data_IF_583878816649
#
_entry.id   IF_583878816649
#
_cell.length_a   1.000
_cell.length_b   1.000
_cell.length_c   1.000
_cell.angle_alpha   90.00
_cell.angle_beta   90.00
_cell.angle_gamma   90.00
#
_symmetry.space_group_name_H-M   'P 1'
#
loop_
_entity.id
_entity.type
_entity.pdbx_description
1 polymer ?
#
# COMPACT_ATOMS: atom_id res chain seq x y z
N UNK A 1 2.85 5.19 -18.89
CA UNK A 1 2.28 6.32 -18.11
C UNK A 1 2.05 8.09 -18.59
N UNK A 2 0.20 8.18 -18.65
CA UNK A 2 0.35 9.54 -19.48
C UNK A 2 0.31 10.37 -18.56
N UNK A 3 1.71 11.61 -18.44
CA UNK A 3 1.63 12.83 -18.10
C UNK A 3 0.43 13.56 -18.48
N UNK A 4 -0.21 14.28 -18.00
CA UNK A 4 -1.18 15.28 -18.13
C UNK A 4 -0.87 16.74 -18.50
N UNK A 5 0.52 16.50 -19.68
CA UNK A 5 0.62 17.71 -20.31
C UNK A 5 1.07 17.22 -22.19
N UNK A 6 0.36 16.56 -22.41
CA UNK A 6 0.42 16.53 -23.80
C UNK A 6 -0.35 18.25 -24.19
N UNK A 7 -0.20 19.23 -24.07
CA UNK A 7 -0.59 20.87 -24.67
C UNK A 7 -0.61 20.53 -25.56
N UNK A 8 -0.74 20.06 -26.47
CA UNK A 8 -0.78 20.62 -28.55
C UNK A 8 -2.23 21.69 -28.54
N UNK A 9 -1.51 22.79 -28.91
CA UNK A 9 -2.71 23.55 -29.04
C UNK A 9 -2.77 25.11 -28.39
N UNK A 10 -4.17 25.43 -28.13
CA UNK A 10 -3.95 26.71 -27.64
C UNK A 10 -4.90 26.32 -25.93
N UNK A 11 -5.10 27.49 -25.39
CA UNK A 11 -6.23 27.63 -24.15
C UNK A 11 -7.32 27.06 -24.23
N UNK A 12 -7.57 26.00 -23.89
CA UNK A 12 -9.13 26.08 -23.73
C UNK A 12 -9.80 25.88 -22.28
N UNK A 13 -9.77 27.57 -21.92
CA UNK A 13 -10.65 28.12 -20.55
C UNK A 13 -11.41 28.58 -20.53
N UNK A 14 -12.52 28.55 -19.67
CA UNK A 14 -13.49 29.44 -19.82
C UNK A 14 -13.01 30.88 -19.07
N UNK A 15 -13.49 31.44 -20.40
CA UNK A 15 -13.01 33.17 -20.43
C UNK A 15 -14.23 33.73 -19.45
N UNK A 16 -13.39 34.75 -18.66
CA UNK A 16 -14.60 35.65 -17.55
C UNK A 16 -15.09 36.77 -18.22
N UNK A 17 -14.56 37.47 -19.27
CA UNK A 17 -15.06 38.84 -19.82
C UNK A 17 -15.62 38.69 -20.99
N UNK A 18 -16.15 37.27 -21.05
CA UNK A 18 -16.55 37.01 -22.76
C UNK A 18 -15.75 36.18 -23.60
N UNK A 19 -16.47 36.19 -25.05
CA UNK A 19 -14.76 36.25 -26.14
C UNK A 19 -13.74 36.29 -26.29
N UNK A 20 -12.38 35.97 -26.04
CA UNK A 20 -11.42 36.43 -26.49
C UNK A 20 -11.42 37.35 -27.69
N UNK A 21 -10.61 38.13 -27.93
CA UNK A 21 -10.08 39.51 -29.47
C UNK A 21 -9.88 37.84 -30.48
N UNK A 22 -10.51 38.10 -31.59
CA UNK A 22 -9.97 36.99 -32.72
C UNK A 22 -8.67 37.42 -32.98
N UNK A 23 -7.49 38.57 -32.52
CA UNK A 23 -6.42 39.06 -32.95
C UNK A 23 -5.62 37.39 -31.96
N UNK A 24 -6.09 37.36 -31.07
CA UNK A 24 -5.40 36.06 -30.12
C UNK A 24 -5.61 34.89 -30.49
N UNK A 25 -6.39 34.15 -31.38
CA UNK A 25 -6.84 32.87 -31.82
C UNK A 25 -5.91 32.49 -32.47
N UNK A 26 -5.60 31.20 -32.45
CA UNK A 26 -4.63 30.58 -33.74
C UNK A 26 -5.06 29.97 -34.48
N UNK A 27 -4.55 30.41 -35.45
CA UNK A 27 -5.57 29.81 -36.75
C UNK A 27 -5.33 28.43 -37.29
N UNK A 28 -4.52 27.79 -36.51
CA UNK A 28 -4.67 26.01 -36.67
C UNK A 28 -5.66 25.68 -35.63
N UNK A 29 -5.75 25.83 -34.40
CA UNK A 29 -6.55 24.98 -33.40
C UNK A 29 -7.56 25.78 -32.87
N UNK A 30 -7.86 27.12 -33.61
CA UNK A 30 -8.95 27.86 -33.52
C UNK A 30 -8.76 28.29 -31.91
N UNK A 31 -8.23 27.83 -30.81
CA UNK A 31 -7.91 28.47 -29.84
C UNK A 31 -7.40 29.49 -29.60
N UNK A 32 -7.25 30.31 -28.24
CA UNK A 32 -6.40 31.70 -27.58
C UNK A 32 -5.21 30.94 -27.64
N UNK A 33 -4.17 31.26 -28.56
CA UNK A 33 -3.29 31.15 -28.98
C UNK A 33 -1.75 30.68 -27.73
N UNK A 34 -1.67 29.88 -27.08
CA UNK A 34 -0.48 29.34 -26.17
C UNK A 34 0.99 29.49 -26.73
N UNK A 35 2.08 30.19 -26.31
CA UNK A 35 3.35 30.85 -26.78
C UNK A 35 2.73 31.25 -28.30
N UNK A 36 2.36 32.20 -28.64
CA UNK A 36 2.15 32.42 -29.71
C UNK A 36 3.54 32.86 -30.71
N UNK A 37 3.50 32.85 -31.66
CA UNK A 37 4.02 32.53 -33.24
C UNK A 37 3.57 33.17 -34.34
N UNK A 38 3.82 34.57 -34.45
CA UNK A 38 3.48 35.58 -35.22
C UNK A 38 4.58 35.11 -37.23
N UNK A 39 3.73 34.97 -37.89
CA UNK A 39 4.14 34.93 -39.24
C UNK A 39 4.18 36.01 -40.06
N UNK A 40 4.91 36.01 -40.51
CA UNK A 40 5.81 37.39 -41.51
C UNK A 40 4.74 37.31 -42.68
N UNK A 41 4.26 37.15 -43.21
CA UNK A 41 3.66 36.42 -44.74
C UNK A 41 2.31 37.06 -44.30
N UNK A 42 1.93 37.36 -43.49
CA UNK A 42 -0.07 37.48 -43.25
C UNK A 42 -0.28 38.19 -42.11
N UNK A 43 0.59 38.03 -41.08
CA UNK A 43 0.48 38.56 -39.53
C UNK A 43 -0.16 37.91 -38.88
N UNK A 44 -0.48 36.43 -39.25
CA UNK A 44 -1.73 35.82 -38.34
C UNK A 44 -0.42 34.89 -37.64
N UNK A 45 -1.34 34.54 -35.99
CA UNK A 45 -0.75 33.93 -34.73
C UNK A 45 -0.97 32.73 -34.86
N UNK A 46 -0.13 31.64 -34.40
CA UNK A 46 -0.21 30.31 -34.55
C UNK A 46 0.28 29.69 -32.95
N UNK A 47 0.12 28.55 -32.35
CA UNK A 47 0.43 27.96 -31.27
C UNK A 47 2.26 27.67 -31.24
N UNK A 48 2.81 27.86 -30.84
CA UNK A 48 4.39 27.35 -31.10
C UNK A 48 3.85 25.72 -31.18
N UNK A 49 3.14 25.10 -30.58
CA UNK A 49 3.12 23.62 -30.71
C UNK A 49 2.42 23.08 -31.73
N UNK A 50 1.73 24.08 -32.37
CA UNK A 50 0.76 23.65 -33.45
C UNK A 50 1.83 24.14 -34.72
N UNK A 51 2.50 24.62 -34.86
CA UNK A 51 3.90 24.85 -35.94
C UNK A 51 4.71 24.10 -36.00
N UNK A 52 4.91 23.74 -34.52
CA UNK A 52 5.98 22.30 -34.58
C UNK A 52 5.31 21.44 -35.13
N UNK A 53 4.36 20.90 -34.94
CA UNK A 53 3.44 19.70 -35.28
C UNK A 53 3.39 19.73 -36.84
N UNK A 54 3.07 21.09 -37.52
CA UNK A 54 3.09 21.34 -39.21
C UNK A 54 4.48 21.23 -39.78
N UNK A 55 5.68 21.30 -39.04
CA UNK A 55 6.76 21.11 -39.07
C UNK A 55 7.21 19.84 -39.69
N UNK A 56 6.54 18.96 -38.40
CA UNK A 56 7.24 17.67 -38.37
C UNK A 56 6.00 16.67 -39.66
N UNK A 57 5.00 17.26 -39.90
CA UNK A 57 4.15 16.25 -41.23
C UNK A 57 4.77 16.25 -42.46
N UNK A 58 6.31 17.02 -42.58
CA UNK A 58 6.84 16.78 -43.92
C UNK A 58 6.43 16.80 -45.34
N UNK A 59 5.19 17.89 -45.07
CA UNK A 59 4.06 18.50 -46.27
C UNK A 59 5.15 19.90 -46.90
N UNK A 60 6.36 20.24 -46.37
CA UNK A 60 6.77 21.45 -46.81
C UNK A 60 6.37 22.31 -45.85
N UNK A 61 7.12 23.26 -44.73
CA UNK A 61 6.49 24.01 -43.77
C UNK A 61 5.76 25.59 -44.60
N UNK A 62 4.68 25.43 -44.70
CA UNK A 62 3.93 26.39 -45.66
C UNK A 62 3.08 26.63 -44.38
N UNK A 63 2.15 28.39 -44.53
CA UNK A 63 1.62 28.94 -43.93
C UNK A 63 0.08 28.21 -44.46
N UNK A 64 -0.78 27.96 -43.33
CA UNK A 64 -2.21 27.59 -43.41
C UNK A 64 -3.05 28.68 -43.98
N UNK A 65 -2.97 29.81 -44.00
CA UNK A 65 -3.45 30.65 -44.07
C UNK A 65 -3.31 31.46 -45.66
N UNK A 66 -2.17 31.69 -45.83
CA UNK A 66 -1.36 32.58 -46.88
C UNK A 66 -0.58 31.31 -48.24
N UNK A 67 -0.42 30.39 -47.71
CA UNK A 67 0.21 28.97 -48.59
C UNK A 67 1.91 29.37 -49.10
N UNK A 68 2.42 30.99 -47.99
CA UNK A 68 3.46 30.88 -48.35
C UNK A 68 4.79 30.38 -47.62
N UNK A 69 5.95 29.99 -48.01
CA UNK A 69 6.82 29.33 -47.11
C UNK A 69 7.17 29.68 -45.86
N UNK A 70 7.14 29.06 -44.62
CA UNK A 70 7.21 29.89 -43.23
C UNK A 70 8.41 29.68 -42.60
N UNK A 71 9.87 29.10 -43.68
CA UNK A 71 10.93 28.65 -43.10
C UNK A 71 11.72 30.08 -42.91
N UNK A 72 12.27 30.34 -41.99
CA UNK A 72 12.46 31.29 -41.60
C UNK A 72 11.62 32.95 -41.05
N UNK A 73 10.24 32.86 -41.66
CA UNK A 73 9.60 33.81 -41.51
C UNK A 73 8.46 33.87 -40.64
N UNK A 74 9.10 33.18 -39.49
CA UNK A 74 8.27 33.32 -38.23
C UNK A 74 8.87 33.61 -37.33
N UNK A 75 8.10 34.83 -35.93
CA UNK A 75 9.09 34.59 -34.90
C UNK A 75 7.97 35.07 -33.26
N UNK A 76 8.29 34.82 -32.06
CA UNK A 76 7.70 34.87 -31.27
C UNK A 76 6.88 35.79 -30.94
N UNK A 77 5.48 36.61 -30.73
CA UNK A 77 4.74 37.63 -30.41
C UNK A 77 4.47 38.06 -29.04
N UNK A 78 5.54 38.91 -28.86
CA UNK A 78 5.35 38.90 -26.89
C UNK A 78 4.45 40.06 -26.43
N UNK A 79 3.62 40.81 -28.14
CA UNK A 79 3.04 41.12 -27.75
C UNK A 79 1.64 40.78 -27.42
N UNK A 80 1.43 39.83 -28.31
CA UNK A 80 0.14 38.78 -28.06
C UNK A 80 0.51 38.13 -26.76
N UNK A 81 1.52 37.37 -26.38
CA UNK A 81 1.68 36.92 -25.52
C UNK A 81 1.56 37.57 -24.40
N UNK A 82 1.76 38.76 -23.80
CA UNK A 82 1.36 39.47 -22.67
C UNK A 82 -0.26 40.23 -22.90
N UNK A 83 -0.74 40.23 -24.04
CA UNK A 83 -2.56 40.62 -24.09
C UNK A 83 -3.02 39.48 -23.73
N UNK A 84 -2.47 37.76 -23.86
CA UNK A 84 -3.07 36.43 -23.75
C UNK A 84 -3.01 36.08 -22.22
N UNK A 85 -2.05 36.82 -22.23
CA UNK A 85 -1.59 36.17 -19.93
C UNK A 85 -2.47 36.99 -19.55
N UNK A 86 -2.55 38.40 -20.02
CA UNK A 86 -4.13 39.04 -18.93
C UNK A 86 -5.15 39.05 -19.21
N UNK A 87 -5.71 38.12 -19.77
CA UNK A 87 -6.97 37.39 -20.03
C UNK A 87 -7.56 36.51 -19.22
N UNK A 88 -8.81 37.20 -18.32
CA UNK A 88 -9.15 36.56 -16.99
C UNK A 88 -9.98 35.18 -17.10
N UNK A 89 -9.68 34.55 -16.56
CA UNK A 89 -10.47 33.08 -16.81
C UNK A 89 -11.06 32.50 -15.05
N UNK A 90 -11.80 31.42 -15.45
CA UNK A 90 -12.25 31.09 -14.24
C UNK A 90 -11.25 29.63 -14.04
N UNK A 91 -11.07 28.72 -13.09
CA UNK A 91 -10.52 27.99 -12.26
C UNK A 91 -11.22 26.45 -13.83
N UNK A 92 -10.37 25.47 -13.82
CA UNK A 92 -10.71 24.36 -14.40
C UNK A 92 -11.34 23.54 -13.38
N UNK A 93 -11.52 23.53 -12.29
CA UNK A 93 -12.24 22.85 -11.42
C UNK A 93 -13.90 23.97 -10.50
N UNK A 94 -13.87 24.36 -11.71
CA UNK A 94 -15.42 25.26 -11.20
C UNK A 94 -16.05 24.60 -10.94
N UNK A 95 -16.66 23.62 -12.01
CA UNK A 95 -17.96 22.71 -11.85
C UNK A 95 -17.19 21.82 -10.36
N UNK A 96 -16.37 21.77 -9.96
CA UNK A 96 -15.81 21.21 -8.36
C UNK A 96 -16.43 22.03 -7.79
N UNK A 97 -16.85 23.22 -7.83
CA UNK A 97 -16.64 24.18 -6.98
C UNK A 97 -16.00 25.17 -6.20
N UNK A 98 -14.69 25.02 -7.71
CA UNK A 98 -13.79 26.44 -7.31
C UNK A 98 -14.03 27.26 -7.73
N UNK A 99 -13.98 28.25 -7.35
CA UNK A 99 -14.77 30.12 -7.17
C UNK A 99 -13.83 31.01 -7.59
N UNK A 100 -12.17 30.39 -7.83
CA UNK A 100 -11.32 31.55 -8.09
C UNK A 100 -11.14 31.94 -9.69
N UNK A 101 -11.30 32.94 -9.84
CA UNK A 101 -10.79 33.82 -11.07
C UNK A 101 -10.14 34.63 -11.11
N UNK A 102 -8.89 34.52 -11.93
CA UNK A 102 -7.89 34.97 -12.15
C UNK A 102 -7.49 35.09 -13.84
N UNK A 103 -6.01 35.99 -14.05
CA UNK A 103 -5.50 35.69 -15.45
C UNK A 103 -4.87 34.43 -15.98
N UNK A 104 -4.65 34.32 -16.69
CA UNK A 104 -4.10 33.22 -17.59
C UNK A 104 -2.43 33.16 -17.04
N UNK A 105 -2.05 34.34 -16.99
CA UNK A 105 -0.58 34.25 -16.20
C UNK A 105 -0.58 33.62 -14.83
N UNK A 106 -1.85 33.67 -13.87
CA UNK A 106 -1.89 33.30 -12.46
C UNK A 106 -2.56 32.06 -12.77
N UNK A 107 -3.33 31.08 -13.49
CA UNK A 107 -3.87 30.12 -13.13
C UNK A 107 -2.93 28.68 -12.70
N UNK A 108 -1.87 29.08 -13.73
CA UNK A 108 -0.82 27.57 -13.24
C UNK A 108 -0.71 28.13 -11.68
N UNK A 109 -0.29 28.83 -11.22
CA UNK A 109 0.37 29.10 -9.71
C UNK A 109 -1.10 28.51 -8.78
N UNK A 110 -2.39 28.93 -9.52
CA UNK A 110 -3.26 28.48 -8.51
C UNK A 110 -3.44 27.54 -8.81
N UNK A 111 -3.62 26.32 -10.11
CA UNK A 111 -3.48 25.16 -9.35
C UNK A 111 -2.49 24.13 -9.17
N UNK A 112 -1.63 24.93 -8.78
CA UNK A 112 -0.27 24.16 -8.25
C UNK A 112 -0.25 24.52 -6.68
N UNK A 113 -0.36 25.51 -6.55
CA UNK A 113 -0.49 26.12 -4.82
C UNK A 113 -1.58 25.93 -4.08
N UNK A 114 -3.04 26.65 -4.57
CA UNK A 114 -3.69 27.21 -3.81
C UNK A 114 -4.52 26.36 -4.04
N UNK A 115 -5.17 25.75 -5.32
CA UNK A 115 -7.01 25.38 -5.73
C UNK A 115 -6.80 24.28 -4.88
N UNK A 116 -7.98 23.94 -4.07
CA UNK A 116 -8.12 23.22 -3.15
C UNK A 116 -8.78 22.39 -3.89
N UNK A 117 -9.66 22.03 -4.88
CA UNK A 117 -10.31 21.49 -5.79
C UNK A 117 -9.08 20.49 -6.44
N UNK A 118 -7.81 21.01 -6.68
CA UNK A 118 -7.45 20.02 -7.56
C UNK A 118 -6.63 18.98 -7.20
N UNK A 119 -6.95 17.76 -7.90
CA UNK A 119 -6.78 16.21 -7.74
C UNK A 119 -4.93 16.34 -7.65
N UNK A 120 -4.41 16.51 -6.40
CA UNK A 120 -2.93 16.15 -6.35
C UNK A 120 -3.00 14.33 -6.20
N UNK A 121 -1.78 14.07 -6.79
CA UNK A 121 -1.47 12.49 -6.62
C UNK A 121 -0.41 12.05 -4.45
N UNK A 122 -0.88 11.20 -4.01
CA UNK A 122 -1.18 10.92 -2.89
C UNK A 122 0.75 10.98 -2.90
N UNK A 123 1.51 11.32 -1.73
CA UNK A 123 2.51 11.46 -0.86
C UNK A 123 3.37 10.72 -0.49
N UNK A 124 2.61 9.40 -0.40
CA UNK A 124 2.76 8.15 0.41
C UNK A 124 2.68 7.04 -0.63
N UNK A 125 2.42 7.24 -2.26
CA UNK A 125 2.66 6.87 -2.93
C UNK A 125 1.47 5.75 -3.19
N UNK A 126 0.64 6.02 -2.77
CA UNK A 126 -0.53 4.75 -2.58
C UNK A 126 -1.04 4.75 -4.52
N UNK A 127 -0.97 5.80 -4.91
CA UNK A 127 -1.05 5.60 -6.46
C UNK A 127 -2.65 5.88 -6.59
N UNK A 128 -3.10 6.65 -5.63
CA UNK A 128 -4.78 7.84 -6.18
C UNK A 128 -4.20 9.18 -5.86
N UNK A 129 -4.83 9.58 -7.07
CA UNK A 129 -5.52 11.15 -6.78
C UNK A 129 -6.43 11.93 -6.14
N UNK A 130 -6.04 12.66 -5.04
CA UNK A 130 -6.66 13.04 -4.09
C UNK A 130 -7.15 14.20 -4.10
N UNK A 131 -8.05 15.28 -3.56
CA UNK A 131 -8.31 16.65 -3.84
C UNK A 131 -7.25 17.24 -2.48
N UNK A 132 -6.81 18.47 -3.03
CA UNK A 132 -5.70 18.83 -1.96
C UNK A 132 -6.48 19.18 -0.60
N UNK A 133 -7.46 19.38 -0.84
CA UNK A 133 -8.57 19.81 0.68
C UNK A 133 -8.65 19.05 1.55
N UNK A 134 -8.55 17.32 0.98
CA UNK A 134 -9.07 16.33 1.60
C UNK A 134 -7.45 15.24 2.06
N UNK A 135 -6.59 16.20 0.87
CA UNK A 135 -5.35 14.97 1.42
C UNK A 135 -4.97 14.72 2.79
N UNK A 136 -5.36 15.95 3.53
CA UNK A 136 -4.67 15.48 5.13
C UNK A 136 -5.32 14.39 6.05
N UNK A 137 -6.38 14.38 5.08
CA UNK A 137 -7.30 13.20 6.39
C UNK A 137 -6.98 11.71 5.14
N UNK A 138 -6.95 11.84 4.27
CA UNK A 138 -6.38 10.89 3.20
C UNK A 138 -4.92 10.19 4.42
N UNK A 139 -4.07 11.42 3.98
CA UNK A 139 -2.48 10.56 4.58
C UNK A 139 -2.95 9.96 6.29
N UNK A 140 -3.62 11.04 6.80
CA UNK A 140 -3.88 10.10 8.15
C UNK A 140 -4.44 9.38 8.48
N UNK A 141 -5.39 9.02 8.06
CA UNK A 141 -6.70 8.13 8.26
C UNK A 141 -7.02 7.02 7.32
N UNK A 142 -6.58 7.44 5.81
CA UNK A 142 -7.29 6.70 4.43
C UNK A 142 -6.22 6.00 3.74
N UNK A 143 -4.95 6.43 3.95
CA UNK A 143 -4.13 5.81 2.93
C UNK A 143 -3.41 4.43 3.20
N UNK A 144 -3.88 3.82 2.86
CA UNK A 144 -3.18 2.22 2.69
C UNK A 144 -1.83 2.18 3.17
N UNK A 145 -0.83 3.09 2.34
CA UNK A 145 0.52 3.70 2.43
C UNK A 145 1.14 4.31 3.70
N UNK A 146 0.21 4.65 4.65
CA UNK A 146 0.57 5.64 5.99
C UNK A 146 1.07 4.74 6.47
N UNK A 147 2.09 5.07 7.51
CA UNK A 147 2.22 4.37 9.12
C UNK A 147 2.12 4.00 9.85
N UNK A 148 1.68 3.05 10.35
CA UNK A 148 0.57 2.91 11.49
C UNK A 148 1.76 1.69 12.72
N UNK A 149 1.27 2.15 14.08
CA UNK A 149 1.61 0.89 14.85
C UNK A 149 0.67 -0.05 14.95
N UNK A 150 1.06 -1.18 15.28
CA UNK A 150 0.26 -2.24 16.07
C UNK A 150 -0.57 -2.16 17.17
N UNK A 151 -1.55 -2.65 17.58
CA UNK A 151 -2.41 -2.42 18.74
C UNK A 151 -1.10 -3.32 19.93
N UNK A 152 -1.30 -4.49 19.42
CA UNK A 152 -1.24 -5.57 19.94
C UNK A 152 0.89 -5.15 20.07
N UNK A 153 1.72 -5.40 19.53
CA UNK A 153 2.91 -5.81 19.50
C UNK A 153 4.10 -3.70 19.41
N UNK A 154 3.15 -2.86 19.27
CA UNK A 154 3.81 -2.02 18.92
C UNK A 154 4.69 -1.78 17.67
N UNK A 155 4.71 -2.79 17.03
CA UNK A 155 5.64 -2.72 15.89
C UNK A 155 5.53 -1.71 14.54
N UNK A 156 6.46 -0.79 14.29
CA UNK A 156 5.77 0.33 13.44
C UNK A 156 5.81 -0.18 11.93
N UNK A 157 4.78 0.25 10.97
CA UNK A 157 4.96 -0.29 9.55
C UNK A 157 3.30 0.32 8.83
N UNK A 158 3.48 0.08 7.31
CA UNK A 158 2.55 0.58 6.68
C UNK A 158 1.25 -0.07 6.90
N UNK A 159 0.22 0.65 6.80
CA UNK A 159 -1.17 0.26 7.19
C UNK A 159 -1.58 -1.10 7.01
N UNK A 160 -1.05 -1.10 5.14
CA UNK A 160 -1.79 -2.56 4.40
C UNK A 160 -0.85 -3.74 5.29
N UNK A 161 0.18 -3.52 5.51
CA UNK A 161 1.08 -4.78 6.11
C UNK A 161 1.35 -4.84 7.64
N UNK A 162 0.68 -3.97 8.78
CA UNK A 162 0.66 -3.98 9.83
C UNK A 162 -1.17 -4.46 9.92
N UNK A 163 -2.12 -4.19 9.09
CA UNK A 163 -3.56 -4.91 9.11
C UNK A 163 -3.74 -5.79 8.41
N UNK A 164 -2.13 -6.84 8.49
CA UNK A 164 -2.73 -7.51 6.88
C UNK A 164 -2.84 -9.38 7.89
N UNK A 165 -3.42 -10.40 7.84
CA UNK A 165 -3.55 -11.94 8.21
C UNK A 165 -1.74 -11.76 8.28
N UNK A 166 -0.68 -12.29 7.38
CA UNK A 166 0.48 -12.15 7.45
C UNK A 166 1.25 -11.71 8.73
N UNK A 167 0.58 -10.35 9.11
CA UNK A 167 0.95 -9.74 10.41
C UNK A 167 0.72 -10.55 11.84
N UNK A 168 -0.56 -10.38 11.82
CA UNK A 168 -1.08 -11.08 12.58
C UNK A 168 -0.76 -12.59 13.03
N UNK A 169 -0.67 -13.60 12.37
CA UNK A 169 -0.13 -14.84 12.26
C UNK A 169 1.24 -14.89 13.14
N UNK A 170 2.30 -13.80 12.65
CA UNK A 170 3.40 -13.69 13.36
C UNK A 170 3.18 -13.00 14.68
N UNK A 171 2.52 -11.99 15.48
CA UNK A 171 2.29 -10.97 15.76
C UNK A 171 2.35 -11.61 17.70
N UNK A 172 3.26 -11.65 17.91
CA UNK A 172 4.01 -11.84 19.43
C UNK A 172 2.79 -11.49 20.66
N UNK A 173 2.16 -10.31 20.33
CA UNK A 173 1.40 -9.93 21.22
C UNK A 173 0.15 -9.79 21.24
N UNK A 174 -0.61 -10.57 19.82
CA UNK A 174 -1.89 -10.90 19.20
C UNK A 174 -2.28 -12.24 20.44
N UNK A 175 -3.63 -11.70 20.56
CA UNK A 175 -4.59 -12.47 21.55
C UNK A 175 -5.03 -13.49 20.69
N UNK A 176 -4.62 -14.90 21.28
CA UNK A 176 -5.08 -15.80 20.36
C UNK A 176 -5.66 -16.64 21.98
N UNK A 177 -6.97 -17.70 20.86
CA UNK A 177 -7.77 -18.84 21.85
C UNK A 177 -7.41 -19.72 22.57
N UNK A 178 -7.09 -20.10 23.50
CA UNK A 178 -6.30 -22.11 23.82
C UNK A 178 -7.09 -22.57 22.69
N UNK A 179 -6.18 -23.73 22.15
CA UNK A 179 -6.52 -24.50 21.09
C UNK A 179 -7.33 -26.18 22.12
N UNK A 180 -6.92 -26.50 23.44
CA UNK A 180 -7.41 -27.04 24.42
C UNK A 180 -9.34 -26.68 24.34
N UNK A 181 -9.94 -27.98 24.14
CA UNK A 181 -11.51 -28.01 24.05
C UNK A 181 -11.65 -27.70 25.62
N UNK A 182 -12.73 -26.77 25.62
CA UNK A 182 -12.82 -26.13 27.08
C UNK A 182 -12.54 -25.09 28.31
N UNK A 183 -11.46 -24.99 26.99
CA UNK A 183 -10.11 -23.89 27.57
C UNK A 183 -10.72 -22.32 26.84
N UNK A 184 -11.73 -21.45 27.70
CA UNK A 184 -11.54 -20.10 26.95
C UNK A 184 -10.95 -18.40 27.28
N UNK A 185 -9.47 -18.90 27.61
CA UNK A 185 -8.35 -17.90 27.95
C UNK A 185 -7.96 -17.42 26.43
N UNK A 186 -7.54 -16.46 26.66
CA UNK A 186 -6.86 -15.66 25.74
C UNK A 186 -5.75 -15.42 26.34
N UNK A 187 -4.60 -15.90 25.65
CA UNK A 187 -3.27 -15.99 25.80
C UNK A 187 -2.26 -14.96 24.56
N UNK A 188 -1.73 -14.20 25.11
CA UNK A 188 -0.73 -13.80 23.52
C UNK A 188 0.18 -14.66 23.37
N UNK A 189 0.02 -14.80 22.12
CA UNK A 189 0.59 -15.89 21.21
C UNK A 189 2.13 -16.37 21.59
N UNK A 190 3.61 -15.21 21.96
CA UNK A 190 4.18 -15.53 22.25
C UNK A 190 4.35 -16.85 24.35
N UNK A 191 2.95 -16.07 24.52
CA UNK A 191 2.71 -16.89 26.12
C UNK A 191 2.07 -18.38 26.17
N UNK A 192 1.60 -18.48 24.48
CA UNK A 192 0.93 -19.90 23.97
C UNK A 192 1.94 -21.54 24.58
N UNK A 193 2.53 -21.75 24.61
CA UNK A 193 4.02 -22.50 24.88
C UNK A 193 3.74 -22.82 26.11
N UNK A 194 4.24 -21.78 26.88
CA UNK A 194 4.04 -21.70 28.16
C UNK A 194 2.41 -21.88 29.31
N UNK A 195 1.88 -21.52 28.56
CA UNK A 195 0.07 -21.64 28.83
C UNK A 195 -0.37 -23.62 28.75
N UNK A 196 0.17 -23.89 27.39
CA UNK A 196 -0.03 -25.28 27.13
C UNK A 196 0.56 -26.25 28.26
N UNK A 197 1.73 -25.88 28.64
CA UNK A 197 2.72 -26.60 29.82
C UNK A 197 1.61 -26.28 31.20
N UNK A 198 0.90 -25.66 31.22
CA UNK A 198 -0.05 -25.56 32.35
C UNK A 198 -1.23 -25.32 32.49
N UNK A 199 -2.38 -25.33 30.88
CA UNK A 199 -3.54 -25.74 31.04
C UNK A 199 -4.02 -27.09 31.79
N UNK A 200 -5.59 -26.53 32.39
CA UNK A 200 -5.80 -27.61 33.13
C UNK A 200 -6.63 -28.39 31.79
N UNK A 201 -6.80 -27.55 30.65
CA UNK A 201 -8.05 -28.60 29.78
C UNK A 201 -7.04 -28.80 28.90
N UNK A 202 -5.66 -28.81 28.64
CA UNK A 202 -4.79 -29.84 28.05
C UNK A 202 -4.92 -31.17 27.81
N UNK A 203 -5.01 -32.34 26.98
CA UNK A 203 -5.12 -33.67 27.10
C UNK A 203 -3.23 -34.25 27.66
N UNK A 204 -3.51 -34.59 28.79
CA UNK A 204 -1.82 -34.76 28.84
C UNK A 204 -1.85 -37.01 29.10
N UNK A 205 -0.59 -37.30 28.67
CA UNK A 205 -0.57 -38.62 29.67
C UNK A 205 -0.65 -38.62 30.55
N UNK A 206 -0.62 -39.71 31.39
CA UNK A 206 -0.79 -40.22 32.60
C UNK A 206 0.71 -40.00 32.84
N UNK A 207 1.04 -39.80 34.20
CA UNK A 207 2.51 -39.82 35.26
C UNK A 207 3.48 -40.87 35.15
N UNK A 208 2.58 -41.97 34.92
CA UNK A 208 2.91 -43.43 35.03
C UNK A 208 3.44 -43.69 33.42
N UNK A 209 3.24 -42.58 32.80
CA UNK A 209 3.22 -43.55 31.07
C UNK A 209 4.51 -44.13 30.54
N UNK A 210 5.46 -43.55 31.55
CA UNK A 210 6.94 -44.30 31.18
C UNK A 210 7.32 -45.44 31.55
N UNK A 211 6.47 -46.06 32.50
CA UNK A 211 6.28 -47.31 33.07
C UNK A 211 5.39 -47.96 32.85
N UNK A 212 4.25 -47.71 31.81
CA UNK A 212 3.33 -48.00 30.93
C UNK A 212 1.85 -48.12 31.25
N UNK A 213 1.81 -46.99 31.60
CA UNK A 213 0.04 -46.23 31.30
C UNK A 213 0.25 -45.75 30.17
N UNK A 214 -0.40 -46.05 28.89
CA UNK A 214 -0.69 -45.30 28.28
C UNK A 214 -1.76 -44.47 28.40
N UNK A 215 -2.61 -44.37 29.43
CA UNK A 215 -4.07 -43.61 29.29
C UNK A 215 -3.54 -42.15 29.07
N UNK A 216 -4.50 -41.26 28.82
CA UNK A 216 -4.35 -39.65 28.40
C UNK A 216 -5.66 -39.24 29.01
N UNK A 217 -5.91 -38.07 29.41
CA UNK A 217 -6.63 -37.22 29.68
C UNK A 217 -6.52 -36.05 30.29
N UNK A 218 -7.65 -35.46 30.59
CA UNK A 218 -7.50 -33.58 30.60
C UNK A 218 -6.86 -33.41 31.82
N UNK A 219 -5.46 -32.55 32.05
CA UNK A 219 -4.81 -32.23 33.48
C UNK A 219 -5.41 -32.05 34.40
N UNK A 220 -6.79 -31.78 34.37
CA UNK A 220 -7.85 -31.72 35.45
C UNK A 220 -8.27 -32.51 36.26
N UNK A 221 -8.32 -33.68 35.42
CA UNK A 221 -8.92 -35.06 35.68
C UNK A 221 -7.85 -36.45 35.79
N UNK A 222 -6.56 -35.81 35.97
CA UNK A 222 -4.84 -36.56 36.50
C UNK A 222 -5.41 -37.35 37.80
N UNK A 223 -5.36 -36.32 38.82
CA UNK A 223 -5.73 -35.84 40.10
C UNK A 223 -6.59 -37.52 40.47
N UNK A 224 -7.64 -37.60 39.69
CA UNK A 224 -8.62 -38.49 40.27
C UNK A 224 -8.42 -40.13 39.28
N UNK A 225 -7.78 -39.82 38.30
CA UNK A 225 -7.44 -40.88 37.21
C UNK A 225 -6.21 -41.60 38.41
N UNK A 226 -5.05 -40.86 38.90
CA UNK A 226 -4.13 -41.24 39.55
C UNK A 226 -4.65 -42.38 41.20
N UNK A 227 -5.45 -41.74 41.54
CA UNK A 227 -6.21 -42.23 42.74
C UNK A 227 -7.10 -43.61 42.26
N UNK A 228 -8.09 -43.45 41.31
CA UNK A 228 -8.70 -44.67 40.82
C UNK A 228 -7.96 -45.96 40.08
N UNK A 229 -6.81 -45.56 40.06
CA UNK A 229 -6.14 -46.57 39.09
C UNK A 229 -4.52 -46.84 39.70
N UNK A 230 -4.54 -46.43 41.44
CA UNK A 230 -3.24 -46.63 41.78
C UNK A 230 -2.83 -48.39 41.95
N UNK A 231 -3.89 -49.09 41.81
CA UNK A 231 -3.29 -50.85 41.83
C UNK A 231 -3.02 -51.30 40.39
N UNK A 232 -3.15 -50.34 39.35
CA UNK A 232 -3.36 -50.64 38.01
C UNK A 232 -1.59 -50.00 38.19
N UNK A 233 -1.45 -49.03 38.40
CA UNK A 233 0.35 -48.19 38.32
C UNK A 233 1.23 -49.32 39.20
N UNK A 234 0.81 -50.15 40.27
CA UNK A 234 1.41 -50.79 41.23
C UNK A 234 1.73 -51.70 40.41
N UNK A 235 0.65 -52.34 39.81
CA UNK A 235 1.56 -53.63 38.98
C UNK A 235 2.06 -53.95 37.48
N UNK A 236 1.88 -52.48 36.94
CA UNK A 236 2.85 -52.36 35.84
C UNK A 236 4.31 -51.85 36.27
N UNK A 237 4.38 -51.03 37.55
CA UNK A 237 5.39 -50.65 37.96
C UNK A 237 6.42 -52.10 38.84
N UNK A 238 5.36 -52.83 39.28
CA UNK A 238 6.17 -54.68 39.79
C UNK A 238 6.58 -54.88 38.59
N UNK A 239 6.10 -55.34 37.40
CA UNK A 239 6.67 -55.74 36.44
C UNK A 239 7.72 -55.07 35.56
N UNK A 240 7.41 -53.78 35.59
CA UNK A 240 9.09 -53.06 35.17
C UNK A 240 10.41 -53.16 35.61
N UNK A 241 10.23 -53.98 37.31
CA UNK A 241 11.03 -53.71 38.20
C UNK A 241 11.67 -55.54 38.00
N UNK A 242 10.62 -56.40 37.83
CA UNK A 242 11.05 -58.06 37.37
C UNK A 242 11.68 -57.77 36.10
N UNK A 243 11.01 -57.67 35.16
CA UNK A 243 11.81 -57.26 34.01
C UNK A 243 13.28 -56.46 34.13
N UNK A 244 13.77 -55.53 34.73
CA UNK A 244 14.98 -54.66 34.67
C UNK A 244 15.83 -55.96 35.52
N UNK A 245 15.09 -56.37 36.63
CA UNK A 245 15.98 -57.33 37.19
C UNK A 245 16.58 -58.45 36.59
N UNK A 246 15.46 -59.07 35.62
CA UNK A 246 16.21 -60.39 34.76
C UNK A 246 17.27 -59.78 33.97
N UNK A 247 16.70 -58.35 33.28
CA UNK A 247 18.10 -58.11 32.24
C UNK A 247 18.81 -57.56 32.93
N UNK A 248 19.62 -57.05 34.12
CA UNK A 248 20.41 -57.09 34.75
C UNK A 248 21.71 -58.55 35.24
N UNK A 249 20.33 -59.38 35.15
CA UNK A 249 20.91 -60.60 35.52
C UNK A 249 21.71 -61.13 34.23
N UNK A 250 21.05 -60.81 33.02
CA UNK A 250 21.53 -60.92 31.55
C UNK A 250 22.56 -60.71 31.20
N UNK A 251 22.70 -59.23 31.77
CA UNK A 251 23.67 -58.76 31.13
C UNK A 251 25.11 -59.13 31.92
N UNK A 252 24.68 -59.62 33.36
CA UNK A 252 26.12 -59.83 34.49
C UNK A 252 26.82 -61.51 33.76
N UNK A 253 26.04 -61.98 33.13
CA UNK A 253 26.09 -63.76 32.68
C UNK A 253 26.59 -63.19 31.29
N UNK A 254 26.18 -62.57 30.68
CA UNK A 254 27.24 -61.74 29.38
C UNK A 254 29.09 -61.39 29.41
N UNK A 255 28.80 -60.45 30.24
CA UNK A 255 30.36 -59.98 31.04
C UNK A 255 31.14 -61.07 31.63
N UNK A 256 30.65 -62.45 32.18
CA UNK A 256 31.24 -62.98 32.84
C UNK A 256 31.63 -64.17 31.57
N UNK A 257 30.94 -64.30 30.75
CA UNK A 257 31.34 -64.95 29.45
C UNK A 257 31.76 -64.50 28.58
N UNK A 258 31.95 -63.42 28.46
CA UNK A 258 33.03 -62.10 27.34
C UNK A 258 34.25 -62.30 28.59
N UNK A 259 34.34 -62.31 29.31
CA UNK A 259 35.52 -62.86 29.83
C UNK A 259 36.39 -63.81 30.56
N UNK A 260 35.75 -64.59 29.77
CA UNK A 260 35.92 -66.29 29.94
C UNK A 260 37.00 -66.22 27.99
N UNK A 261 36.21 -65.58 27.27
CA UNK A 261 36.98 -66.03 26.14
C UNK A 261 38.12 -65.29 25.87
N UNK A 262 38.95 -64.23 26.91
CA UNK A 262 40.18 -63.45 26.55
C UNK A 262 41.08 -65.05 27.48
#
# INVERSE_FOLDING_TARGET
MATCDDYGGGYDFKFADGDPPDEYQCHICTLVARDPQQVSCCSNIYCESCLDTLKEKGQGFICPTCRSSLEGKYFKDGRAERGIKSLKVYCTNTDSGCQWMGTIKDIDTHLNNSCTYQLVPCTNGCGEKIRRSTLKKHLTDNCPERIVNCQYCNRKGRYRLITSSCHFDDCPDLLIHCSNEGCNEKIPQHSLESHNETCLKAIIPCEYNTVGCNFTMKREERDKHNEESIKHHLDIAMKKIDALQLTNQVFKLNEYTEKKKR
#
